data_IF_995327195428
#
_entry.id   IF_995327195428
#
_cell.length_a   1.000
_cell.length_b   1.000
_cell.length_c   1.000
_cell.angle_alpha   90.00
_cell.angle_beta   90.00
_cell.angle_gamma   90.00
#
_symmetry.space_group_name_H-M   'P 1'
#
loop_
_entity.id
_entity.type
_entity.pdbx_description
1 polymer ?
#
# COMPACT_ATOMS: atom_id res chain seq x y z
N UNK A 1 54.53 29.50 -28.35
CA UNK A 1 53.15 30.11 -28.48
C UNK A 1 52.29 28.92 -28.69
N UNK A 2 52.69 28.16 -29.25
CA UNK A 2 51.59 27.13 -29.97
C UNK A 2 52.08 25.63 -28.74
N UNK A 3 52.19 25.56 -27.32
CA UNK A 3 51.82 24.61 -26.14
C UNK A 3 50.63 25.03 -25.35
N UNK A 4 50.40 26.01 -25.29
CA UNK A 4 49.61 26.90 -24.27
C UNK A 4 47.69 26.34 -24.73
N UNK A 5 47.83 26.34 -26.32
CA UNK A 5 46.36 26.58 -26.59
C UNK A 5 45.96 24.40 -26.13
N UNK A 6 47.36 23.67 -26.71
CA UNK A 6 46.27 22.57 -26.10
C UNK A 6 46.53 21.99 -25.23
N UNK A 7 47.31 22.85 -23.72
CA UNK A 7 47.39 22.52 -22.74
C UNK A 7 46.27 23.22 -22.04
N UNK A 8 45.58 24.43 -22.70
CA UNK A 8 43.86 24.79 -22.07
C UNK A 8 42.68 23.76 -22.44
N UNK A 9 42.98 23.34 -23.89
CA UNK A 9 41.80 22.13 -24.46
C UNK A 9 42.02 21.19 -23.42
N UNK A 10 43.20 20.54 -23.08
CA UNK A 10 43.02 19.43 -21.98
C UNK A 10 42.42 19.71 -20.45
N UNK A 11 42.84 21.05 -20.31
CA UNK A 11 42.37 21.51 -19.14
C UNK A 11 40.53 21.57 -19.19
N UNK A 12 40.27 21.81 -19.86
CA UNK A 12 38.65 22.46 -20.23
C UNK A 12 38.10 20.84 -20.58
N UNK A 13 38.59 19.74 -20.80
CA UNK A 13 38.23 18.56 -21.42
C UNK A 13 38.03 17.97 -20.09
N UNK A 14 39.24 18.56 -18.98
CA UNK A 14 39.30 17.24 -17.92
C UNK A 14 38.43 18.84 -16.92
N UNK A 15 37.87 19.50 -16.80
CA UNK A 15 36.58 20.30 -15.82
C UNK A 15 35.39 19.75 -17.17
N UNK A 16 35.16 19.52 -18.18
CA UNK A 16 33.92 19.06 -18.71
C UNK A 16 33.62 17.81 -17.81
N UNK A 17 34.38 16.81 -17.81
CA UNK A 17 34.22 15.66 -17.26
C UNK A 17 33.90 15.39 -15.68
N UNK A 18 34.32 16.62 -14.83
CA UNK A 18 34.53 16.71 -14.02
C UNK A 18 32.84 16.87 -13.29
N UNK A 19 32.09 17.52 -14.32
CA UNK A 19 30.90 18.01 -14.55
C UNK A 19 29.52 16.99 -14.36
N UNK A 20 30.33 15.89 -15.31
CA UNK A 20 29.11 14.98 -15.17
C UNK A 20 29.12 14.05 -14.35
N UNK A 21 29.68 13.90 -13.13
CA UNK A 21 30.05 13.06 -12.06
C UNK A 21 29.21 13.00 -10.87
N UNK A 22 28.04 14.22 -11.08
CA UNK A 22 27.46 13.97 -9.66
C UNK A 22 25.84 14.34 -10.18
N UNK A 23 25.46 13.09 -11.22
CA UNK A 23 24.30 12.50 -10.84
C UNK A 23 24.01 12.12 -10.04
N UNK A 24 24.20 12.32 -8.52
CA UNK A 24 23.69 10.97 -7.68
C UNK A 24 22.17 11.07 -8.16
N UNK A 25 21.53 9.90 -8.28
CA UNK A 25 20.47 9.41 -7.92
C UNK A 25 19.97 9.64 -6.40
N UNK A 26 19.60 10.47 -6.18
CA UNK A 26 18.71 10.40 -4.66
C UNK A 26 17.67 8.90 -5.54
N UNK A 27 17.73 8.08 -5.59
CA UNK A 27 16.85 7.57 -4.85
C UNK A 27 16.02 7.94 -3.64
N UNK A 28 14.79 8.74 -3.75
CA UNK A 28 13.85 8.86 -2.72
C UNK A 28 13.02 7.46 -2.44
N UNK A 29 14.29 6.90 -1.62
CA UNK A 29 13.27 5.72 -0.92
C UNK A 29 12.12 6.25 0.20
N UNK A 30 11.16 6.63 -0.61
CA UNK A 30 9.99 6.99 -0.38
C UNK A 30 9.77 5.01 0.62
N UNK A 31 9.80 5.18 1.91
CA UNK A 31 9.66 4.07 2.70
C UNK A 31 8.23 4.11 2.46
N UNK A 32 7.96 3.26 1.88
CA UNK A 32 6.27 3.18 1.90
C UNK A 32 5.98 2.60 3.12
N UNK A 33 5.59 3.35 4.44
CA UNK A 33 4.90 2.99 5.49
C UNK A 33 3.28 2.71 5.09
N UNK A 34 3.32 2.29 4.28
CA UNK A 34 1.86 1.39 4.15
C UNK A 34 1.85 0.21 4.00
N UNK A 35 3.31 -0.32 4.34
CA UNK A 35 4.06 -1.82 4.74
C UNK A 35 3.40 -2.28 5.87
N UNK A 36 2.88 -1.57 6.70
CA UNK A 36 2.49 -1.68 7.91
C UNK A 36 0.59 -1.96 8.37
N UNK A 37 -0.12 -0.87 7.56
CA UNK A 37 -1.61 -0.86 7.85
C UNK A 37 -2.04 -0.51 6.17
N UNK A 38 -3.16 -0.94 6.38
CA UNK A 38 -3.86 -0.80 5.06
C UNK A 38 -4.17 0.51 5.06
N UNK A 39 -4.69 1.86 5.77
CA UNK A 39 -5.18 3.06 5.87
C UNK A 39 -4.93 3.27 7.52
N UNK A 40 -4.40 4.96 6.82
CA UNK A 40 -4.71 5.49 7.96
C UNK A 40 -4.33 7.07 7.33
N UNK A 41 -5.38 7.71 8.75
CA UNK A 41 -5.05 8.88 8.60
C UNK A 41 -5.68 9.63 10.02
N UNK A 42 -5.77 10.90 10.19
CA UNK A 42 -6.35 11.46 11.65
C UNK A 42 -7.48 11.12 12.57
N UNK A 43 -8.24 10.50 11.29
CA UNK A 43 -9.77 9.84 12.12
C UNK A 43 -9.54 8.65 11.84
N UNK A 44 -9.12 7.50 11.34
CA UNK A 44 -9.36 6.30 10.75
C UNK A 44 -8.41 5.63 10.40
N UNK A 45 -7.83 4.29 11.52
CA UNK A 45 -6.33 3.62 11.52
C UNK A 45 -7.21 1.77 11.00
N UNK A 46 -6.49 1.79 10.20
CA UNK A 46 -7.20 0.20 9.68
C UNK A 46 -6.06 -0.42 9.43
N UNK A 47 -5.71 -1.98 9.97
CA UNK A 47 -4.30 -2.93 9.75
C UNK A 47 -5.07 -3.66 8.29
N UNK A 48 -4.04 -4.38 7.81
CA UNK A 48 -4.16 -5.28 6.44
C UNK A 48 -4.87 -6.55 7.16
N UNK A 49 -5.98 -7.40 7.15
CA UNK A 49 -6.73 -8.35 7.17
C UNK A 49 -5.50 -9.21 7.61
N UNK A 50 -5.49 -9.93 8.35
CA UNK A 50 -4.77 -11.59 9.13
C UNK A 50 -5.38 -12.46 9.42
N UNK A 51 -4.35 -14.28 9.41
CA UNK A 51 -3.69 -13.80 8.31
C UNK A 51 -3.94 -14.29 7.13
N UNK A 52 -2.77 -13.58 5.76
CA UNK A 52 -2.95 -13.62 4.31
C UNK A 52 -2.25 -14.85 3.90
N UNK A 53 -1.64 -16.08 3.57
CA UNK A 53 -3.17 -16.26 3.42
C UNK A 53 -3.54 -16.88 4.73
N UNK A 54 -5.41 -16.73 4.32
CA UNK A 54 -6.22 -16.84 4.91
C UNK A 54 -6.77 -18.85 4.98
N UNK A 55 -7.51 -18.94 6.13
CA UNK A 55 -7.93 -20.68 6.10
C UNK A 55 -9.56 -20.60 5.87
N UNK A 56 -9.64 -20.15 7.27
CA UNK A 56 -11.78 -19.95 7.12
C UNK A 56 -12.43 -18.73 7.72
N UNK A 57 -10.79 -17.86 8.14
CA UNK A 57 -11.19 -16.69 8.26
C UNK A 57 -9.98 -15.41 8.20
N UNK A 58 -10.56 -14.30 8.81
CA UNK A 58 -9.47 -13.24 9.03
C UNK A 58 -9.68 -12.57 10.33
N UNK A 59 -8.59 -11.58 10.37
CA UNK A 59 -9.23 -10.91 11.43
C UNK A 59 -8.58 -9.12 10.80
N UNK A 60 -9.43 -8.04 11.51
CA UNK A 60 -8.35 -7.06 10.86
C UNK A 60 -8.85 -5.69 12.10
N UNK A 61 -7.83 -5.12 12.35
CA UNK A 61 -7.47 -4.49 13.68
C UNK A 61 -8.07 -2.83 12.72
N UNK A 62 -8.76 -1.83 14.15
CA UNK A 62 -8.90 -0.37 13.27
C UNK A 62 -9.35 0.22 14.62
N UNK A 63 -9.49 1.51 14.31
CA UNK A 63 -9.67 2.65 15.08
C UNK A 63 -10.30 4.20 14.53
N UNK A 64 -11.59 4.32 14.39
CA UNK A 64 -12.40 4.81 14.10
C UNK A 64 -12.57 6.26 14.65
N UNK A 65 -12.82 7.42 14.50
CA UNK A 65 -13.40 8.42 15.33
C UNK A 65 -14.69 8.56 15.13
N UNK A 66 -15.34 9.15 15.95
CA UNK A 66 -16.82 9.09 15.83
C UNK A 66 -17.52 10.28 14.90
N UNK A 67 -16.58 11.48 14.79
CA UNK A 67 -17.21 12.02 13.42
C UNK A 67 -17.18 11.16 11.71
N UNK A 68 -16.40 10.02 11.58
CA UNK A 68 -16.63 9.22 10.84
C UNK A 68 -17.81 8.58 10.50
N UNK A 69 -19.02 8.56 9.28
CA UNK A 69 -20.57 7.48 9.56
C UNK A 69 -20.28 6.11 8.88
N UNK A 70 -19.23 5.51 8.39
CA UNK A 70 -19.14 4.38 7.98
C UNK A 70 -17.95 4.37 7.48
N UNK A 71 -17.15 2.96 8.17
CA UNK A 71 -16.16 2.39 7.75
C UNK A 71 -16.55 0.81 6.96
N UNK A 72 -16.32 0.83 5.90
CA UNK A 72 -16.39 -0.95 5.24
C UNK A 72 -15.78 -1.59 4.36
N UNK A 73 -15.51 -2.93 4.90
CA UNK A 73 -14.66 -3.61 4.30
C UNK A 73 -15.63 -4.97 3.38
N UNK A 74 -14.62 -4.34 1.88
CA UNK A 74 -15.86 -4.87 0.63
C UNK A 74 -15.00 -6.08 0.14
N UNK A 75 -15.15 -7.61 -0.16
CA UNK A 75 -14.47 -8.52 -0.69
C UNK A 75 -15.04 -8.58 -2.34
N UNK A 76 -14.23 -8.93 -2.91
CA UNK A 76 -14.53 -8.90 -4.74
C UNK A 76 -13.55 -10.14 -5.28
N UNK A 77 -14.27 -10.95 -5.75
CA UNK A 77 -13.66 -12.26 -6.37
C UNK A 77 -12.51 -11.73 -7.97
N UNK A 78 -11.64 -12.40 -8.83
CA UNK A 78 -11.32 -11.79 -9.24
C UNK A 78 -11.73 -11.85 -10.82
N UNK A 79 -13.14 -11.74 -10.54
CA UNK A 79 -13.66 -11.14 -11.92
C UNK A 79 -14.52 -9.96 -11.35
N UNK A 80 -14.38 -9.06 -9.90
CA UNK A 80 -14.80 -8.00 -9.67
C UNK A 80 -16.11 -8.19 -9.05
N UNK A 81 -16.67 -9.01 -8.98
CA UNK A 81 -18.14 -9.73 -8.09
C UNK A 81 -17.95 -9.04 -6.85
N UNK A 82 -18.64 -8.95 -6.22
CA UNK A 82 -18.79 -8.75 -5.01
C UNK A 82 -19.50 -9.60 -3.87
N UNK A 83 -17.75 -10.56 -3.06
CA UNK A 83 -18.91 -11.56 -2.67
C UNK A 83 -18.90 -12.02 -1.36
N UNK A 84 -18.55 -10.29 -0.14
CA UNK A 84 -19.02 -10.28 0.86
C UNK A 84 -18.97 -8.79 1.45
N UNK A 85 -19.56 -8.12 2.43
CA UNK A 85 -19.20 -7.15 3.03
C UNK A 85 -19.49 -7.05 4.39
N UNK A 86 -18.24 -6.19 5.38
CA UNK A 86 -18.67 -6.22 6.19
C UNK A 86 -18.44 -4.69 6.89
N UNK A 87 -19.29 -4.33 7.95
CA UNK A 87 -19.16 -2.68 8.32
C UNK A 87 -18.27 -2.99 9.64
N UNK A 88 -17.12 -2.31 10.11
CA UNK A 88 -16.37 -2.06 11.06
C UNK A 88 -17.31 -1.00 11.94
N UNK A 89 -17.80 -1.55 13.20
CA UNK A 89 -18.26 -1.13 14.17
C UNK A 89 -17.52 -0.48 15.11
N UNK A 90 -17.80 1.26 15.38
CA UNK A 90 -16.60 2.32 16.30
C UNK A 90 -16.61 2.17 17.46
N UNK A 91 -17.12 1.11 18.22
CA UNK A 91 -16.90 0.40 19.72
C UNK A 91 -16.09 -0.98 19.23
N UNK A 92 -15.73 -1.56 18.44
CA UNK A 92 -14.45 -2.39 18.47
C UNK A 92 -13.36 -1.93 18.00
N UNK A 93 -12.53 -3.05 18.20
CA UNK A 93 -11.27 -2.60 17.56
C UNK A 93 -10.43 -3.60 17.01
N UNK A 94 -11.35 -4.92 16.80
CA UNK A 94 -10.82 -5.65 15.73
C UNK A 94 -12.48 -6.38 15.73
N UNK A 95 -12.24 -7.23 14.08
CA UNK A 95 -13.21 -7.74 13.70
C UNK A 95 -13.07 -8.73 12.80
N UNK A 96 -13.40 -10.35 13.88
CA UNK A 96 -13.81 -11.52 13.08
C UNK A 96 -13.94 -11.81 11.97
N UNK A 97 -13.87 -12.28 10.66
CA UNK A 97 -14.72 -12.21 9.61
C UNK A 97 -14.55 -13.74 9.22
N UNK A 98 -15.59 -14.85 8.99
CA UNK A 98 -15.79 -15.51 8.55
C UNK A 98 -15.61 -15.60 6.83
N UNK A 99 -14.59 -16.32 6.08
CA UNK A 99 -14.75 -16.87 4.82
C UNK A 99 -14.85 -18.11 4.55
N UNK A 100 -15.97 -18.82 5.82
CA UNK A 100 -15.82 -20.03 5.16
C UNK A 100 -16.95 -20.56 3.72
N UNK A 101 -17.60 -19.58 3.20
CA UNK A 101 -18.82 -19.29 1.72
C UNK A 101 -17.79 -19.64 0.62
N UNK A 102 -16.36 -18.49 0.95
CA UNK A 102 -15.25 -18.65 0.04
C UNK A 102 -14.81 -19.66 0.00
N UNK A 103 -13.98 -20.03 -1.74
CA UNK A 103 -13.27 -20.93 -2.15
C UNK A 103 -12.06 -20.55 -2.15
N UNK A 104 -11.45 -21.83 -2.04
CA UNK A 104 -9.14 -21.83 -3.03
C UNK A 104 -9.25 -20.60 -3.55
N UNK A 105 -8.75 -19.69 -3.75
CA UNK A 105 -8.18 -18.58 -4.90
C UNK A 105 -7.70 -16.92 -3.91
N UNK A 106 -7.53 -16.33 -5.14
CA UNK A 106 -7.38 -14.95 -4.74
C UNK A 106 -8.68 -14.09 -4.84
N UNK A 107 -8.43 -13.40 -3.93
CA UNK A 107 -9.82 -11.93 -3.48
C UNK A 107 -9.06 -10.71 -3.46
N UNK A 108 -9.82 -10.19 -3.73
CA UNK A 108 -9.38 -8.31 -3.13
C UNK A 108 -10.36 -7.92 -2.50
N UNK A 109 -10.02 -7.54 -1.14
CA UNK A 109 -10.67 -6.49 -0.47
C UNK A 109 -10.05 -5.19 -0.36
N UNK A 110 -11.26 -4.28 -0.21
CA UNK A 110 -11.49 -2.94 -0.75
C UNK A 110 -11.62 -2.35 0.78
N UNK A 111 -11.14 -1.22 1.13
CA UNK A 111 -11.61 -0.42 2.71
C UNK A 111 -12.61 0.95 1.56
N UNK A 112 -13.59 1.33 2.16
CA UNK A 112 -14.13 2.43 1.86
C UNK A 112 -14.33 2.89 3.49
N UNK A 113 -14.69 4.48 3.28
CA UNK A 113 -14.93 5.44 3.91
C UNK A 113 -15.57 6.30 3.45
N UNK A 114 -17.02 6.61 4.50
CA UNK A 114 -18.37 7.37 3.99
C UNK A 114 -18.46 7.06 2.79
N UNK A 115 -18.40 6.03 2.28
CA UNK A 115 -19.08 5.64 0.78
C UNK A 115 -17.93 5.92 -0.20
N UNK A 116 -16.52 6.23 0.10
CA UNK A 116 -15.23 6.86 -0.82
C UNK A 116 -14.03 5.35 -0.68
N UNK A 117 -13.77 4.59 -1.47
CA UNK A 117 -12.57 3.82 -1.70
C UNK A 117 -11.55 4.64 -1.47
N UNK A 118 -11.04 3.96 -0.51
CA UNK A 118 -9.75 4.70 0.69
C UNK A 118 -8.20 3.57 0.24
N UNK A 119 -8.29 2.10 0.04
CA UNK A 119 -7.49 1.69 -0.02
C UNK A 119 -7.95 0.02 -0.71
N UNK A 120 -7.23 -0.66 -1.38
CA UNK A 120 -7.32 -2.11 -2.00
C UNK A 120 -5.95 -2.96 -1.79
N UNK A 121 -6.80 -4.54 -1.71
CA UNK A 121 -5.40 -5.44 -1.12
C UNK A 121 -5.94 -6.80 -1.52
N UNK A 122 -4.59 -7.22 -1.74
CA UNK A 122 -5.23 -9.29 -2.23
C UNK A 122 -5.44 -10.05 -0.92
N UNK A 123 -6.14 -10.86 -0.63
CA UNK A 123 -6.09 -11.90 0.10
C UNK A 123 -6.27 -13.05 -0.91
N UNK A 124 -5.49 -13.91 -0.06
CA UNK A 124 -5.12 -15.25 -0.62
C UNK A 124 -5.99 -16.26 0.13
N UNK A 125 -7.23 -16.83 -0.29
CA UNK A 125 -7.88 -17.96 0.43
C UNK A 125 -7.46 -19.41 -0.03
N UNK A 126 -6.81 -20.32 1.22
CA UNK A 126 -6.49 -21.97 1.10
C UNK A 126 -6.94 -22.58 1.83
N UNK A 127 -7.83 -23.43 1.31
CA UNK A 127 -9.00 -24.36 1.99
C UNK A 127 -7.90 -25.56 2.31
N UNK A 128 -8.03 -26.12 3.39
CA UNK A 128 -7.53 -27.78 3.23
C UNK A 128 -8.50 -28.51 2.59
#
# INVERSE_FOLDING_TARGET
MKNNLRTCLFSLLFFAILLVGNSAMAQIQTKNSSENYLFSNDRVWVSHVYPNPALDFVDIDFQIASSVREVKLTFYNVLGQEVKDVVLEKDQKTTHISLRELNSGMYMYQLSIDGRSVATKKLIVRKQ
#
